data_IF_682603081158
#
_entry.id   IF_682603081158
#
_cell.length_a   1.000
_cell.length_b   1.000
_cell.length_c   1.000
_cell.angle_alpha   90.00
_cell.angle_beta   90.00
_cell.angle_gamma   90.00
#
_symmetry.space_group_name_H-M   'P 1'
#
loop_
_entity.id
_entity.type
_entity.pdbx_description
1 polymer ?
#
# COMPACT_ATOMS: atom_id res chain seq x y z
N UNK A 1 5.76 -7.48 28.12
CA UNK A 1 5.91 -7.14 26.91
C UNK A 1 3.91 -7.16 26.47
N UNK A 2 3.92 -5.95 26.03
CA UNK A 2 2.11 -5.48 25.87
C UNK A 2 2.27 -6.41 24.49
N UNK A 3 1.05 -7.02 24.54
CA UNK A 3 0.72 -7.48 22.50
C UNK A 3 -0.22 -6.49 22.33
N UNK A 4 -0.40 -5.25 23.40
CA UNK A 4 -1.23 -4.39 22.48
C UNK A 4 -0.60 -3.18 21.91
N UNK A 5 -0.77 -3.26 20.22
CA UNK A 5 -0.40 -2.48 19.29
C UNK A 5 -1.17 -1.01 19.06
N UNK A 6 -0.54 -0.05 19.30
CA UNK A 6 -1.34 1.72 18.95
C UNK A 6 -1.37 1.64 17.59
N UNK A 7 -0.72 1.23 16.36
CA UNK A 7 -0.96 1.71 15.43
C UNK A 7 -1.16 0.13 14.31
N UNK A 8 -1.78 0.39 13.01
CA UNK A 8 -2.00 -0.44 12.34
C UNK A 8 -0.25 -1.34 11.73
N UNK A 9 0.33 -0.10 11.29
CA UNK A 9 0.97 -0.41 10.65
C UNK A 9 2.57 -1.01 11.43
N UNK A 10 2.42 -1.10 12.68
CA UNK A 10 3.14 -1.62 13.09
C UNK A 10 2.98 -3.55 13.24
N UNK A 11 1.67 -4.24 12.77
CA UNK A 11 1.42 -5.54 12.42
C UNK A 11 2.20 -5.86 11.33
N UNK A 12 2.72 -4.66 10.08
CA UNK A 12 3.12 -4.95 9.31
C UNK A 12 4.16 -5.50 9.13
N UNK A 13 4.55 -7.06 8.25
CA UNK A 13 5.39 -7.77 8.02
C UNK A 13 5.37 -9.18 9.30
N UNK A 14 4.44 -8.96 10.00
CA UNK A 14 4.51 -10.11 11.08
C UNK A 14 3.41 -11.16 10.98
N UNK A 15 3.98 -11.65 9.45
CA UNK A 15 2.82 -12.94 8.65
C UNK A 15 3.21 -14.11 9.14
N UNK A 16 2.44 -14.80 9.75
CA UNK A 16 2.58 -16.27 9.94
C UNK A 16 3.13 -17.50 8.76
N UNK A 17 3.62 -18.30 9.38
CA UNK A 17 4.07 -19.52 8.56
C UNK A 17 3.29 -20.51 8.23
N UNK A 18 2.72 -21.23 7.40
CA UNK A 18 1.69 -22.20 7.61
C UNK A 18 2.41 -23.27 6.96
N UNK A 19 2.19 -24.38 7.53
CA UNK A 19 2.46 -26.18 7.13
C UNK A 19 1.54 -26.93 5.80
N UNK A 20 1.79 -26.89 5.14
CA UNK A 20 0.77 -27.18 4.14
C UNK A 20 0.93 -28.87 4.11
N UNK A 21 -0.06 -29.10 4.96
CA UNK A 21 0.15 -30.83 5.66
C UNK A 21 -0.46 -31.59 4.65
N UNK A 22 -1.62 -31.13 4.08
CA UNK A 22 -2.90 -31.75 3.69
C UNK A 22 -2.01 -32.26 1.72
N UNK A 23 -1.07 -31.02 1.61
CA UNK A 23 -0.61 -31.63 0.18
C UNK A 23 1.10 -31.96 0.22
N UNK A 24 1.46 -32.07 1.13
CA UNK A 24 2.33 -33.20 1.63
C UNK A 24 1.89 -34.71 1.27
N UNK A 25 0.56 -35.01 2.15
CA UNK A 25 0.06 -36.14 2.24
C UNK A 25 -0.26 -36.38 0.88
N UNK A 26 -1.08 -35.81 -0.04
CA UNK A 26 -1.92 -35.99 -0.93
C UNK A 26 -1.11 -36.66 -1.70
N UNK A 27 0.38 -35.98 -1.88
CA UNK A 27 1.52 -36.01 -2.93
C UNK A 27 2.94 -37.09 -2.47
N UNK A 28 2.31 -37.45 -0.96
CA UNK A 28 3.58 -38.55 -0.65
C UNK A 28 4.73 -37.56 -0.42
N UNK A 29 4.68 -36.37 -0.17
CA UNK A 29 6.43 -35.86 -0.29
C UNK A 29 6.94 -35.57 1.07
N UNK A 30 8.82 -36.07 0.92
CA UNK A 30 9.10 -36.37 1.92
C UNK A 30 10.09 -34.67 2.62
N UNK A 31 9.92 -33.56 1.78
CA UNK A 31 10.19 -31.76 2.13
C UNK A 31 8.72 -31.84 3.10
N UNK A 32 9.39 -30.91 3.88
CA UNK A 32 8.33 -29.67 4.71
C UNK A 32 7.72 -28.52 3.19
N UNK A 33 6.53 -27.88 2.87
CA UNK A 33 6.13 -27.33 2.42
C UNK A 33 5.71 -25.90 3.16
N UNK A 34 5.76 -24.48 3.37
CA UNK A 34 5.99 -24.00 4.16
C UNK A 34 5.06 -22.95 3.31
N UNK A 35 4.26 -22.11 3.23
CA UNK A 35 3.59 -20.99 3.00
C UNK A 35 3.93 -19.96 4.04
N UNK A 36 4.26 -18.60 3.75
CA UNK A 36 4.50 -17.33 4.08
C UNK A 36 2.74 -16.48 3.85
N UNK A 37 1.78 -16.51 4.54
CA UNK A 37 0.96 -15.98 4.56
C UNK A 37 0.77 -14.60 4.58
N UNK A 38 1.33 -13.67 3.57
CA UNK A 38 1.38 -12.45 3.81
C UNK A 38 -0.38 -11.71 3.22
N UNK A 39 -1.07 -12.26 3.14
CA UNK A 39 -2.51 -11.91 3.35
C UNK A 39 -3.01 -11.52 4.78
N UNK A 40 -2.31 -11.86 5.88
CA UNK A 40 -2.33 -11.53 7.17
C UNK A 40 -1.92 -10.29 7.67
N UNK A 41 -1.14 -9.54 6.46
CA UNK A 41 -1.12 -8.06 6.33
C UNK A 41 -2.20 -6.94 6.84
N UNK A 42 -2.09 -6.08 8.00
CA UNK A 42 -3.38 -4.92 7.61
C UNK A 42 -4.21 -4.89 6.35
N UNK A 43 -3.51 -4.50 5.21
CA UNK A 43 -4.50 -4.26 4.17
C UNK A 43 -4.30 -5.30 3.06
N UNK A 44 -3.85 -6.62 3.46
CA UNK A 44 -4.30 -7.74 3.10
C UNK A 44 -3.04 -8.36 1.96
N UNK A 45 -2.31 -7.64 1.69
CA UNK A 45 -0.84 -7.97 0.94
C UNK A 45 0.58 -7.86 0.99
N UNK A 46 1.34 -8.74 0.74
CA UNK A 46 3.20 -7.93 1.06
C UNK A 46 3.29 -7.08 0.20
N UNK A 47 1.93 -5.92 -0.46
CA UNK A 47 2.44 -4.76 -0.64
C UNK A 47 2.29 -3.46 0.36
N UNK A 48 1.99 -3.78 1.71
CA UNK A 48 2.17 -3.59 3.07
C UNK A 48 3.57 -3.24 3.53
N UNK A 49 4.49 -4.26 3.37
CA UNK A 49 5.53 -4.10 3.37
C UNK A 49 6.26 -2.87 2.75
N UNK A 50 6.58 -2.90 1.07
CA UNK A 50 7.07 -1.60 0.17
C UNK A 50 6.16 -0.55 0.83
N UNK A 51 5.13 -0.62 1.15
CA UNK A 51 3.93 0.82 1.19
C UNK A 51 4.80 1.42 2.79
N UNK A 52 5.07 0.68 4.14
CA UNK A 52 5.26 0.83 5.05
C UNK A 52 6.99 1.31 5.35
N UNK A 53 7.98 0.35 4.25
CA UNK A 53 9.31 0.85 3.77
C UNK A 53 9.49 2.38 3.54
N UNK A 54 8.32 2.98 2.02
CA UNK A 54 8.63 3.80 1.25
C UNK A 54 8.29 4.88 2.40
N UNK A 55 6.99 4.79 3.20
CA UNK A 55 7.03 5.98 4.06
C UNK A 55 7.72 5.95 4.77
N UNK A 56 8.57 5.18 5.92
CA UNK A 56 9.53 5.36 6.74
C UNK A 56 10.64 6.01 6.19
N UNK A 57 11.03 5.44 5.10
CA UNK A 57 12.40 5.73 4.59
C UNK A 57 12.13 7.44 4.40
N UNK A 58 10.99 7.84 3.61
CA UNK A 58 10.54 9.24 3.55
C UNK A 58 10.65 10.14 4.81
N UNK A 59 10.31 9.39 5.44
CA UNK A 59 10.51 10.26 6.92
C UNK A 59 11.36 10.90 7.00
N UNK A 60 12.82 9.66 7.46
CA UNK A 60 13.97 9.16 8.16
C UNK A 60 14.78 10.02 7.22
N UNK A 61 14.57 10.41 5.77
CA UNK A 61 15.39 10.90 5.05
C UNK A 61 14.69 12.56 5.22
N UNK A 62 13.83 13.04 5.55
CA UNK A 62 12.96 14.14 5.72
C UNK A 62 12.18 14.64 4.60
N UNK A 63 12.31 13.90 3.49
CA UNK A 63 11.66 14.12 2.47
C UNK A 63 9.50 14.11 2.92
N UNK A 64 9.40 13.51 4.11
CA UNK A 64 8.20 13.71 4.59
C UNK A 64 7.85 13.89 5.67
N UNK A 65 7.01 15.54 6.13
CA UNK A 65 7.16 15.79 7.51
C UNK A 65 5.40 16.01 7.40
N UNK A 66 5.12 16.04 8.72
CA UNK A 66 4.15 16.46 9.37
C UNK A 66 3.49 17.77 8.63
N UNK A 67 2.03 17.40 8.24
CA UNK A 67 1.87 17.80 7.17
C UNK A 67 1.68 18.10 5.39
N UNK A 68 3.09 17.10 5.21
CA UNK A 68 3.19 16.89 3.80
C UNK A 68 1.89 15.74 3.22
N UNK A 69 1.35 16.45 1.94
CA UNK A 69 1.06 15.49 1.31
C UNK A 69 1.48 14.26 -0.04
N UNK A 70 1.31 12.59 0.45
CA UNK A 70 1.65 12.17 -0.98
C UNK A 70 0.67 11.87 -1.80
N UNK A 71 1.70 11.48 -3.11
CA UNK A 71 0.88 11.82 -4.16
C UNK A 71 1.70 10.75 -4.96
N UNK A 72 0.67 9.48 -5.33
CA UNK A 72 1.47 8.12 -5.71
C UNK A 72 0.21 7.86 -6.94
N UNK A 73 1.63 7.46 -8.34
CA UNK A 73 0.58 6.65 -9.09
C UNK A 73 0.07 5.29 -8.90
N UNK A 74 -0.32 4.89 -8.94
CA UNK A 74 -0.50 3.31 -8.50
C UNK A 74 -1.41 2.56 -9.10
N UNK A 75 -1.30 1.16 -9.70
CA UNK A 75 -2.83 0.51 -9.74
C UNK A 75 -3.21 -0.86 -9.09
N UNK A 76 -3.04 -0.94 -7.70
CA UNK A 76 -3.05 -2.02 -6.81
C UNK A 76 -2.98 -2.04 -5.79
N UNK A 77 -2.15 -3.12 -5.35
CA UNK A 77 -2.00 -2.95 -3.86
C UNK A 77 -1.27 -2.35 -3.15
N UNK A 78 0.13 -2.19 -3.78
CA UNK A 78 0.83 -0.80 -3.54
C UNK A 78 -0.18 0.56 -2.99
N UNK A 79 -1.31 0.91 -3.76
CA UNK A 79 -1.95 1.97 -3.67
C UNK A 79 -2.36 1.48 -1.85
N UNK A 80 -3.15 0.51 -2.09
CA UNK A 80 -4.21 -0.25 -0.85
C UNK A 80 -3.35 -0.13 0.14
N UNK A 81 -1.98 -0.94 0.40
CA UNK A 81 -1.00 -0.36 1.44
C UNK A 81 -0.53 1.20 1.71
N UNK A 82 -0.23 1.54 0.81
CA UNK A 82 0.20 3.59 0.94
C UNK A 82 -0.76 4.38 2.10
N UNK A 83 -2.05 3.43 1.29
CA UNK A 83 -3.53 4.45 1.96
C UNK A 83 -3.37 4.08 3.20
N UNK A 84 -3.17 2.61 3.45
CA UNK A 84 -3.58 1.73 4.97
C UNK A 84 -2.66 2.33 5.77
N UNK A 85 -1.36 2.57 5.50
CA UNK A 85 -0.09 3.29 6.17
C UNK A 85 -0.28 4.86 6.57
N UNK A 86 -0.55 5.32 5.40
CA UNK A 86 -0.87 6.57 5.47
C UNK A 86 -2.26 7.10 6.28
N UNK A 87 -3.19 6.66 6.48
CA UNK A 87 -3.98 6.77 7.08
C UNK A 87 -3.41 6.15 8.66
N UNK A 88 -2.48 5.40 9.05
CA UNK A 88 -2.02 4.88 10.08
C UNK A 88 -1.22 6.15 10.87
N UNK A 89 -0.70 6.66 9.81
CA UNK A 89 0.59 7.90 10.49
C UNK A 89 0.14 9.43 10.42
N UNK A 90 -1.30 9.26 9.42
CA UNK A 90 -1.96 10.37 9.83
C UNK A 90 -1.85 11.54 8.67
N UNK A 91 -1.39 10.75 7.28
CA UNK A 91 -1.02 11.54 6.03
C UNK A 91 -1.89 11.86 4.98
N UNK A 92 -2.28 12.75 4.41
CA UNK A 92 -2.95 13.04 3.69
C UNK A 92 -2.34 12.24 1.85
N UNK A 93 -3.30 11.40 1.52
CA UNK A 93 -2.71 11.10 0.14
C UNK A 93 -3.91 11.17 -0.85
N UNK A 94 -2.56 11.24 -1.94
CA UNK A 94 -3.75 11.17 -3.01
C UNK A 94 -2.98 10.41 -3.97
N UNK A 95 -4.04 9.09 -4.24
CA UNK A 95 -3.89 8.22 -5.75
C UNK A 95 -4.54 8.64 -6.71
N UNK A 96 -3.18 8.56 -8.16
CA UNK A 96 -4.01 8.73 -8.80
C UNK A 96 -3.91 7.41 -9.70
N UNK A 97 -4.68 6.88 -10.49
CA UNK A 97 -5.02 5.62 -10.87
C UNK A 97 -5.95 5.52 -12.08
N UNK A 98 -5.56 4.98 -13.46
CA UNK A 98 -6.59 4.96 -14.32
C UNK A 98 -8.10 4.18 -13.97
N UNK A 99 -8.80 5.05 -14.88
CA UNK A 99 -10.26 4.78 -14.56
C UNK A 99 -10.95 3.71 -14.45
N UNK A 100 -9.57 2.78 -15.52
CA UNK A 100 -9.92 1.10 -15.57
C UNK A 100 -9.83 0.52 -13.97
N UNK A 101 -9.30 0.42 -13.35
CA UNK A 101 -9.18 -0.26 -12.29
C UNK A 101 -10.67 -0.67 -11.82
N UNK A 102 -10.71 -1.33 -10.83
CA UNK A 102 -11.97 -2.07 -10.64
C UNK A 102 -12.58 -1.12 -9.16
N UNK A 103 -13.67 -1.00 -8.84
CA UNK A 103 -14.31 -0.27 -7.87
C UNK A 103 -14.09 -0.79 -6.76
N UNK A 104 -14.07 -2.04 -6.45
CA UNK A 104 -13.62 -2.41 -4.87
C UNK A 104 -12.15 -2.18 -4.43
N UNK A 105 -11.04 -1.79 -5.15
CA UNK A 105 -9.40 -1.44 -4.54
C UNK A 105 -10.06 0.44 -4.24
N UNK A 106 -10.91 0.69 -5.42
CA UNK A 106 -11.16 2.50 -5.24
C UNK A 106 -11.97 2.55 -3.64
N UNK A 107 -13.11 1.80 -3.61
CA UNK A 107 -13.70 1.94 -2.44
C UNK A 107 -12.71 1.79 -1.36
N UNK A 108 -12.00 0.82 -1.78
CA UNK A 108 -11.24 0.02 0.20
C UNK A 108 -9.94 1.08 0.35
N UNK A 109 -9.28 1.98 -0.90
CA UNK A 109 -8.55 3.30 -0.56
C UNK A 109 -9.64 3.96 0.00
N UNK A 110 -10.77 4.54 -0.29
CA UNK A 110 -11.09 5.61 0.35
C UNK A 110 -11.83 5.39 1.65
N UNK A 111 -11.48 4.11 2.09
CA UNK A 111 -12.15 3.67 3.38
C UNK A 111 -11.21 3.81 4.14
N UNK A 112 -9.93 3.57 3.82
CA UNK A 112 -8.63 4.59 4.05
C UNK A 112 -8.49 5.95 4.58
N UNK A 113 -9.22 6.72 3.63
CA UNK A 113 -9.12 8.07 3.62
C UNK A 113 -8.23 8.73 2.48
N UNK A 114 -8.28 7.75 1.55
CA UNK A 114 -7.67 8.64 0.48
C UNK A 114 -8.37 9.25 -0.65
N UNK A 115 -7.87 10.12 -1.12
CA UNK A 115 -8.29 10.97 -2.31
C UNK A 115 -8.23 10.34 -3.43
N UNK A 116 -8.64 9.89 -4.50
CA UNK A 116 -8.59 9.16 -5.71
C UNK A 116 -8.95 10.41 -6.60
N UNK A 117 -7.68 10.04 -7.78
CA UNK A 117 -8.00 11.14 -8.82
C UNK A 117 -7.78 10.04 -10.09
N UNK A 118 -8.71 9.93 -11.00
CA UNK A 118 -8.89 9.12 -11.99
C UNK A 118 -8.32 9.41 -13.12
N UNK A 119 -7.14 9.09 -13.91
CA UNK A 119 -6.65 9.22 -14.95
C UNK A 119 -7.24 8.50 -16.42
N UNK A 120 -7.36 8.96 -17.90
CA UNK A 120 -8.00 8.21 -18.57
C UNK A 120 -7.66 6.46 -18.98
N UNK A 121 -8.07 5.39 -18.66
CA UNK A 121 -8.38 4.17 -18.91
C UNK A 121 -7.27 4.44 -20.42
N UNK A 122 -7.47 4.37 -21.06
CA UNK A 122 -6.81 4.10 -22.31
C UNK A 122 -5.43 4.75 -22.63
N UNK A 123 -5.04 5.96 -21.74
CA UNK A 123 -3.37 6.52 -21.50
C UNK A 123 -2.83 5.31 -20.47
N UNK A 124 -3.55 4.08 -19.45
CA UNK A 124 -3.07 3.25 -18.91
C UNK A 124 -1.83 4.27 -17.27
N UNK A 125 -0.85 3.13 -17.26
CA UNK A 125 -0.29 4.10 -15.97
C UNK A 125 0.51 5.45 -16.24
N UNK A 126 0.70 5.29 -17.86
CA UNK A 126 1.45 6.39 -18.06
C UNK A 126 0.79 7.76 -17.98
N UNK A 127 -0.36 8.01 -17.96
CA UNK A 127 -1.83 8.18 -18.09
C UNK A 127 -2.01 8.89 -16.36
N UNK A 128 -1.60 7.86 -15.86
CA UNK A 128 -1.92 8.50 -14.47
C UNK A 128 0.11 9.01 -13.96
N UNK A 129 0.91 8.25 -14.42
CA UNK A 129 2.50 9.32 -13.50
C UNK A 129 2.24 10.71 -14.15
N UNK A 130 1.67 10.98 -15.56
CA UNK A 130 1.98 12.25 -15.97
C UNK A 130 0.82 12.78 -15.30
N UNK A 131 -0.56 12.79 -14.88
CA UNK A 131 -1.22 13.14 -13.80
C UNK A 131 -0.78 13.43 -12.41
N UNK A 132 -0.81 12.26 -11.74
CA UNK A 132 0.59 12.53 -10.56
C UNK A 132 1.42 13.75 -10.80
N UNK A 133 2.19 13.62 -12.17
CA UNK A 133 3.49 15.18 -11.97
C UNK A 133 2.62 16.50 -11.82
N UNK A 134 1.85 16.27 -12.68
CA UNK A 134 0.76 17.68 -12.76
C UNK A 134 0.25 17.97 -11.39
N UNK A 135 -0.18 17.51 -10.65
CA UNK A 135 -0.79 17.18 -9.43
C UNK A 135 0.41 18.02 -8.23
N UNK A 136 1.42 17.48 -8.50
CA UNK A 136 2.96 17.66 -8.02
C UNK A 136 2.49 19.11 -7.76
N UNK A 137 3.20 19.45 -9.49
CA UNK A 137 3.31 20.77 -9.55
C UNK A 137 2.45 22.19 -8.69
N UNK A 138 0.97 21.72 -8.93
CA UNK A 138 -0.06 22.56 -8.65
C UNK A 138 -0.31 22.55 -6.94
N UNK A 139 0.34 21.55 -5.84
CA UNK A 139 0.32 21.68 -4.78
C UNK A 139 1.43 22.83 -4.36
N UNK A 140 1.21 23.64 -3.30
CA UNK A 140 2.24 24.28 -2.75
C UNK A 140 2.76 23.91 -1.57
N UNK A 141 2.14 23.04 -1.16
CA UNK A 141 3.11 21.97 0.42
C UNK A 141 3.52 20.55 -0.51
N UNK A 142 4.79 20.67 -0.21
CA UNK A 142 5.66 19.73 -1.09
C UNK A 142 5.16 18.19 -0.84
N UNK A 143 4.32 17.93 -2.12
CA UNK A 143 4.34 16.38 -1.93
C UNK A 143 5.00 15.50 -2.15
N UNK A 144 5.34 14.30 -1.60
CA UNK A 144 6.46 13.64 -1.79
C UNK A 144 5.42 12.17 -2.49
N UNK A 145 6.02 11.57 -3.62
CA UNK A 145 5.98 10.97 -4.65
C UNK A 145 6.84 9.82 -4.76
N UNK A 146 6.24 8.95 -4.54
CA UNK A 146 6.84 7.33 -4.41
C UNK A 146 6.78 6.43 -6.16
#
# INVERSE_FOLDING_TARGET
MSNIYTSADQLIGKTPLLELTHIEKAHDLKAKIVAKLEYFNPAGSVKDRIAKAMIDDAEASGKLKPGSVIIEPTSGNTGIGLAAVAAAKGYRIIIVMPETMSVERRQLMKAYGAELVLSEGAKGMKGAIAKADELSLIHISEPTRH
#
